data_IF_261108345935
#
_entry.id   IF_261108345935
#
_cell.length_a   1.000
_cell.length_b   1.000
_cell.length_c   1.000
_cell.angle_alpha   90.00
_cell.angle_beta   90.00
_cell.angle_gamma   90.00
#
_symmetry.space_group_name_H-M   'P 1'
#
loop_
_entity.id
_entity.type
_entity.pdbx_description
1 polymer ?
#
# COMPACT_ATOMS: atom_id res chain seq x y z
N UNK A 1 37.20 0.58 -33.51
CA UNK A 1 35.29 1.17 -33.50
C UNK A 1 34.66 0.81 -32.54
N UNK A 2 35.10 -0.57 -31.89
CA UNK A 2 34.11 -1.10 -31.27
C UNK A 2 34.17 0.21 -29.39
N UNK A 3 35.50 0.42 -29.10
CA UNK A 3 35.83 1.22 -28.26
C UNK A 3 35.39 2.35 -28.25
N UNK A 4 34.69 2.82 -28.93
CA UNK A 4 34.56 4.56 -28.98
C UNK A 4 33.15 3.88 -29.10
N UNK A 5 32.26 3.13 -29.74
CA UNK A 5 30.62 2.73 -29.48
C UNK A 5 30.38 2.76 -27.95
N UNK A 6 31.65 1.47 -27.07
CA UNK A 6 31.28 1.48 -25.44
C UNK A 6 31.07 2.58 -25.00
N UNK A 7 32.02 3.32 -25.32
CA UNK A 7 32.63 5.12 -24.50
C UNK A 7 31.29 5.76 -24.46
N UNK A 8 30.49 5.78 -25.93
CA UNK A 8 29.48 6.57 -26.34
C UNK A 8 27.95 6.16 -25.39
N UNK A 9 27.76 4.91 -25.36
CA UNK A 9 26.78 3.94 -25.30
C UNK A 9 26.81 4.51 -23.30
N UNK A 10 28.12 4.50 -22.62
CA UNK A 10 28.11 4.68 -21.38
C UNK A 10 27.57 6.15 -21.25
N UNK A 11 28.46 6.74 -21.82
CA UNK A 11 28.21 8.06 -21.58
C UNK A 11 26.82 8.83 -21.39
N UNK A 12 26.04 7.74 -22.45
CA UNK A 12 24.73 8.33 -22.94
C UNK A 12 23.84 7.87 -21.49
N UNK A 13 24.18 6.44 -21.02
CA UNK A 13 23.56 5.49 -19.88
C UNK A 13 23.26 6.63 -18.58
N UNK A 14 24.91 7.11 -18.07
CA UNK A 14 25.13 8.01 -17.01
C UNK A 14 24.67 9.86 -17.50
N UNK A 15 24.63 9.95 -18.38
CA UNK A 15 23.65 11.48 -18.68
C UNK A 15 22.08 11.25 -18.46
N UNK A 16 21.88 10.22 -18.74
CA UNK A 16 20.31 10.05 -18.98
C UNK A 16 19.91 9.35 -17.13
N UNK A 17 20.53 8.88 -16.46
CA UNK A 17 20.97 8.74 -14.77
C UNK A 17 21.02 10.02 -14.33
N UNK A 18 21.67 10.95 -14.47
CA UNK A 18 22.52 11.99 -13.88
C UNK A 18 20.77 13.31 -14.38
N UNK A 19 20.40 13.13 -15.39
CA UNK A 19 19.06 13.68 -15.84
C UNK A 19 17.88 13.04 -15.27
N UNK A 20 17.73 11.58 -15.04
CA UNK A 20 16.70 11.02 -13.71
C UNK A 20 17.04 11.36 -12.13
N UNK A 21 18.44 12.09 -12.31
CA UNK A 21 18.24 12.39 -10.64
C UNK A 21 18.08 13.92 -10.51
N UNK A 22 18.32 14.55 -11.69
CA UNK A 22 18.58 16.38 -11.48
C UNK A 22 16.80 16.68 -11.93
N UNK A 23 15.93 15.47 -12.02
CA UNK A 23 14.28 15.69 -11.74
C UNK A 23 13.51 15.30 -10.89
N UNK A 24 14.16 15.72 -9.37
CA UNK A 24 13.63 16.12 -8.12
C UNK A 24 12.57 16.74 -8.58
N UNK A 25 11.39 16.20 -8.86
CA UNK A 25 9.96 16.62 -8.72
C UNK A 25 10.23 17.92 -7.42
N UNK A 26 9.83 19.02 -7.67
CA UNK A 26 10.20 20.42 -7.07
C UNK A 26 8.65 19.77 -6.15
N UNK A 27 8.70 19.66 -4.95
CA UNK A 27 8.04 18.89 -3.65
C UNK A 27 7.81 20.53 -3.21
N UNK A 28 6.63 21.50 -3.60
CA UNK A 28 6.05 22.26 -2.97
C UNK A 28 5.83 22.17 -1.74
N UNK A 29 6.76 23.22 -1.12
CA UNK A 29 6.82 23.02 0.50
C UNK A 29 5.29 23.21 1.34
N UNK A 30 4.48 21.80 1.19
CA UNK A 30 3.19 21.39 1.76
C UNK A 30 3.95 21.72 3.26
N UNK A 31 3.71 22.86 4.10
CA UNK A 31 3.62 22.96 4.75
C UNK A 31 2.65 22.23 5.42
N UNK A 32 2.43 21.13 6.33
CA UNK A 32 1.23 20.34 6.90
C UNK A 32 1.93 20.90 8.51
N UNK A 33 0.94 21.72 9.51
CA UNK A 33 1.08 21.96 10.65
C UNK A 33 1.27 20.89 11.76
N UNK A 34 0.96 19.66 11.04
CA UNK A 34 0.85 18.60 12.31
C UNK A 34 1.04 17.33 11.73
N UNK A 35 0.86 16.19 12.44
CA UNK A 35 1.20 15.26 11.30
C UNK A 35 0.68 14.25 10.34
N UNK A 36 1.39 14.27 9.47
CA UNK A 36 0.69 13.34 8.32
C UNK A 36 -0.38 11.98 9.10
N UNK A 37 -1.27 12.04 8.39
CA UNK A 37 -2.28 10.72 8.23
C UNK A 37 -1.67 9.79 7.03
N UNK A 38 -1.60 8.86 7.26
CA UNK A 38 -1.12 7.39 6.84
C UNK A 38 -1.55 6.16 6.98
N UNK A 39 -2.96 6.01 5.88
CA UNK A 39 -4.11 4.84 6.11
C UNK A 39 -3.46 3.80 5.72
N UNK A 40 -3.40 2.29 6.00
CA UNK A 40 -3.43 1.24 5.01
C UNK A 40 -4.73 0.88 5.28
N UNK A 41 -5.02 0.43 3.91
CA UNK A 41 -5.67 -0.44 3.27
C UNK A 41 -5.26 -1.57 2.29
N UNK A 42 -6.74 -1.89 1.91
CA UNK A 42 -6.37 -3.72 1.76
C UNK A 42 -7.36 -4.71 2.12
N UNK A 43 -7.83 -6.21 1.43
CA UNK A 43 -8.67 -6.97 1.69
C UNK A 43 -8.22 -7.84 2.92
N UNK A 44 -8.98 -8.36 3.29
CA UNK A 44 -8.38 -9.15 4.66
C UNK A 44 -6.94 -9.75 4.80
N UNK A 45 -6.21 -10.08 5.32
CA UNK A 45 -4.88 -11.05 5.26
C UNK A 45 -3.96 -10.76 4.58
N UNK A 46 -3.84 -9.58 4.03
CA UNK A 46 -2.70 -8.99 3.76
C UNK A 46 -2.03 -8.29 4.15
N UNK A 47 -2.10 -8.65 5.67
CA UNK A 47 -0.67 -8.68 6.29
C UNK A 47 -0.67 -6.85 7.44
N UNK A 48 -1.89 -5.97 6.48
CA UNK A 48 -1.93 -4.87 6.95
C UNK A 48 -1.39 -4.56 8.90
N UNK A 49 -2.24 -4.89 9.59
CA UNK A 49 -2.03 -4.81 10.60
C UNK A 49 -0.69 -5.22 11.36
N UNK A 50 0.02 -6.37 10.43
CA UNK A 50 1.60 -6.45 11.02
C UNK A 50 2.51 -5.50 10.76
N UNK A 51 2.19 -5.10 9.28
CA UNK A 51 3.09 -3.49 9.21
C UNK A 51 2.51 -2.62 9.94
N UNK A 52 1.51 -2.50 10.37
CA UNK A 52 1.07 -1.38 11.34
C UNK A 52 1.85 -1.82 12.52
N UNK A 53 1.70 -3.10 13.06
CA UNK A 53 2.63 -3.10 14.39
C UNK A 53 3.87 -3.54 14.41
N UNK A 54 4.56 -3.82 13.18
CA UNK A 54 6.07 -3.96 12.95
C UNK A 54 6.12 -2.28 12.96
N UNK A 55 6.09 -1.55 12.65
CA UNK A 55 6.20 0.43 12.55
C UNK A 55 5.90 0.57 14.27
N UNK A 56 4.71 0.42 14.85
CA UNK A 56 4.75 0.91 16.21
C UNK A 56 5.16 0.44 16.86
N UNK A 57 5.48 -0.47 17.00
CA UNK A 57 5.98 -1.39 18.22
C UNK A 57 7.49 -1.91 17.87
N UNK A 58 7.58 -2.13 16.71
CA UNK A 58 8.93 -2.72 16.40
C UNK A 58 9.04 -4.57 15.78
N UNK A 59 8.12 -4.82 15.96
CA UNK A 59 7.52 -6.72 16.32
C UNK A 59 6.33 -6.89 15.52
N UNK A 60 5.96 -7.99 14.74
CA UNK A 60 4.62 -8.33 13.96
C UNK A 60 4.63 -9.85 14.99
N UNK A 61 4.10 -9.72 15.78
CA UNK A 61 3.47 -10.82 16.43
C UNK A 61 2.11 -11.16 15.51
N UNK A 62 1.75 -12.45 15.95
CA UNK A 62 0.97 -13.39 15.23
C UNK A 62 -0.48 -12.42 15.11
N UNK A 63 -1.04 -11.78 14.01
CA UNK A 63 -2.15 -11.05 14.03
C UNK A 63 -3.90 -11.55 13.51
N UNK A 64 -4.56 -11.37 14.33
CA UNK A 64 -6.02 -12.39 13.53
C UNK A 64 -6.53 -10.68 12.87
N UNK A 65 -7.76 -11.19 12.05
CA UNK A 65 -8.49 -10.09 11.33
C UNK A 65 -8.49 -9.02 11.82
N UNK A 66 -8.51 -7.79 11.98
CA UNK A 66 -9.31 -6.85 12.20
C UNK A 66 -10.07 -6.15 12.32
N UNK A 67 -11.06 -5.97 13.21
CA UNK A 67 -12.51 -5.80 13.83
C UNK A 67 -12.59 -3.85 13.70
N UNK A 68 -11.62 -3.90 13.87
CA UNK A 68 -11.56 -2.03 14.10
C UNK A 68 -10.64 -1.28 14.04
N UNK A 69 -10.83 0.15 13.44
CA UNK A 69 -9.56 0.97 12.79
C UNK A 69 -8.75 1.08 14.26
N UNK A 70 -7.00 0.87 13.93
CA UNK A 70 -6.48 1.60 15.26
C UNK A 70 -5.87 2.29 14.43
N UNK A 71 -5.44 3.60 15.40
CA UNK A 71 -4.45 4.03 15.12
C UNK A 71 -3.48 4.55 16.02
N UNK A 72 -1.80 4.43 15.49
CA UNK A 72 -0.99 4.79 16.73
C UNK A 72 -0.22 6.16 16.05
N UNK A 73 0.29 6.94 16.53
CA UNK A 73 1.17 8.62 16.11
C UNK A 73 3.15 7.62 16.09
N UNK A 74 3.69 7.64 15.16
CA UNK A 74 5.45 7.74 15.03
C UNK A 74 5.85 9.02 15.33
N UNK A 75 6.92 8.54 16.19
CA UNK A 75 7.54 9.79 16.57
C UNK A 75 8.25 10.43 15.54
N UNK A 76 8.37 12.05 15.36
CA UNK A 76 9.12 12.90 14.60
C UNK A 76 10.56 12.07 13.86
N UNK A 77 10.73 11.96 12.64
CA UNK A 77 12.21 11.82 12.10
C UNK A 77 12.52 12.99 11.21
N UNK A 78 13.45 12.60 10.87
CA UNK A 78 13.75 13.55 9.61
C UNK A 78 13.37 14.17 8.27
N UNK A 79 12.59 12.88 7.83
CA UNK A 79 11.44 12.78 6.60
C UNK A 79 10.07 13.58 7.07
N UNK A 80 9.90 13.05 8.17
CA UNK A 80 8.53 13.82 8.79
C UNK A 80 8.90 14.23 10.08
N UNK A 81 8.98 16.11 10.28
CA UNK A 81 9.44 16.70 11.54
C UNK A 81 7.99 16.38 12.40
N UNK A 82 7.00 16.67 11.56
CA UNK A 82 5.86 16.23 12.62
C UNK A 82 5.48 15.02 13.12
N UNK A 83 5.78 14.17 12.39
CA UNK A 83 5.93 12.41 13.00
C UNK A 83 4.28 11.87 11.92
N UNK A 84 3.99 10.96 11.82
CA UNK A 84 3.00 10.27 11.21
C UNK A 84 1.88 9.35 11.76
N UNK A 85 1.03 10.11 11.53
CA UNK A 85 -0.22 9.28 12.18
C UNK A 85 -0.76 7.90 11.43
N UNK A 86 -0.03 6.82 12.01
CA UNK A 86 -0.36 5.54 11.02
C UNK A 86 -1.92 4.84 11.42
N UNK A 87 -2.89 4.81 10.48
CA UNK A 87 -4.30 4.22 10.79
C UNK A 87 -4.07 3.19 9.90
N UNK A 88 -4.48 2.11 10.95
CA UNK A 88 -5.13 0.78 10.18
C UNK A 88 -6.18 -0.04 10.25
N UNK A 89 -6.69 -0.02 8.90
CA UNK A 89 -7.80 -0.34 8.93
C UNK A 89 -8.62 -1.98 8.31
N UNK A 90 -10.00 -1.93 9.01
CA UNK A 90 -10.35 -3.43 8.71
C UNK A 90 -10.11 -3.88 7.41
N UNK A 91 -9.62 -4.99 7.28
CA UNK A 91 -10.13 -5.76 5.72
C UNK A 91 -11.28 -6.15 5.05
N UNK A 92 -12.12 -6.79 5.89
CA UNK A 92 -13.38 -7.37 5.70
C UNK A 92 -14.37 -6.59 5.25
N UNK A 93 -15.34 -6.91 3.64
CA UNK A 93 -15.74 -6.55 2.90
C UNK A 93 -17.33 -5.63 4.32
N UNK A 94 -17.33 -6.00 4.75
CA UNK A 94 -18.59 -5.56 5.76
C UNK A 94 -18.15 -3.85 6.73
N UNK A 95 -16.84 -3.86 6.61
CA UNK A 95 -16.58 -2.97 7.25
C UNK A 95 -15.60 -1.75 6.64
N UNK A 96 -15.84 -1.92 5.04
CA UNK A 96 -14.76 -1.09 3.87
C UNK A 96 -15.74 0.52 4.37
N UNK A 97 -16.80 0.61 4.51
CA UNK A 97 -16.80 2.16 4.77
C UNK A 97 -16.62 2.63 6.23
N UNK A 98 -16.03 1.90 7.15
CA UNK A 98 -15.34 2.23 8.19
C UNK A 98 -14.05 2.72 7.39
N UNK A 99 -13.09 1.96 6.87
CA UNK A 99 -12.27 1.89 6.23
C UNK A 99 -11.85 3.55 5.25
N UNK A 100 -13.00 3.38 4.60
CA UNK A 100 -13.22 4.84 3.82
C UNK A 100 -13.68 5.82 4.49
N UNK A 101 -14.16 6.05 5.53
CA UNK A 101 -14.22 7.59 6.31
C UNK A 101 -12.68 7.42 6.88
N UNK A 102 -12.31 6.16 7.50
CA UNK A 102 -10.83 6.66 7.78
C UNK A 102 -9.89 7.62 6.59
N UNK A 103 -10.07 6.72 5.44
CA UNK A 103 -9.75 7.62 4.60
C UNK A 103 -9.45 9.02 4.11
N UNK A 104 -10.53 9.47 4.94
CA UNK A 104 -11.07 10.91 4.90
C UNK A 104 -9.94 11.63 5.30
N UNK A 105 -9.70 12.78 4.81
CA UNK A 105 -8.54 13.81 5.04
C UNK A 105 -7.29 12.85 5.22
N UNK A 106 -7.33 11.90 4.45
CA UNK A 106 -5.59 11.24 4.37
C UNK A 106 -4.70 11.60 3.57
N UNK A 107 -3.29 12.49 4.00
CA UNK A 107 -2.44 12.48 3.35
C UNK A 107 -1.63 11.56 2.31
N UNK A 108 -1.50 10.63 2.76
CA UNK A 108 -1.10 9.21 2.22
C UNK A 108 -2.17 8.30 2.07
N UNK A 109 -2.23 7.31 1.00
CA UNK A 109 -3.22 5.48 1.48
C UNK A 109 -2.01 5.11 0.79
N UNK A 110 -1.92 3.39 1.79
CA UNK A 110 -1.27 2.54 1.18
C UNK A 110 -1.87 1.55 0.79
N UNK A 111 -1.90 1.25 -0.21
CA UNK A 111 -2.91 -0.24 -0.22
C UNK A 111 -1.94 -1.82 -0.59
N UNK A 112 -2.72 -2.37 0.50
CA UNK A 112 -1.74 -3.87 0.56
C UNK A 112 -2.33 -4.55 -0.21
N UNK A 113 -1.51 -5.37 -0.59
CA UNK A 113 -1.83 -7.09 -1.50
C UNK A 113 -1.20 -7.98 -1.25
N UNK A 114 -1.82 -9.14 -0.96
CA UNK A 114 -1.15 -10.66 -0.35
C UNK A 114 -0.92 -10.88 -1.80
N UNK A 115 1.14 -10.44 -1.65
CA UNK A 115 1.73 -11.57 -3.00
C UNK A 115 2.08 -13.02 -2.89
N UNK A 116 1.48 -13.41 -1.74
CA UNK A 116 2.03 -14.76 -1.46
C UNK A 116 0.45 -15.46 -2.04
N UNK A 117 -0.22 -15.00 -2.26
CA UNK A 117 -1.68 -15.50 -3.29
C UNK A 117 -1.22 -15.89 -4.59
N UNK A 118 -0.38 -14.80 -5.30
CA UNK A 118 0.63 -14.90 -6.84
C UNK A 118 1.14 -16.14 -6.99
N UNK A 119 2.12 -16.33 -5.81
CA UNK A 119 2.94 -17.31 -5.77
C UNK A 119 2.73 -18.86 -5.04
N UNK A 120 1.51 -18.86 -4.48
CA UNK A 120 1.11 -20.41 -4.39
C UNK A 120 0.30 -20.67 -5.21
N UNK A 121 -0.04 -20.06 -6.58
CA UNK A 121 -0.58 -21.15 -7.17
C UNK A 121 -2.13 -21.55 -7.33
N UNK A 122 -2.80 -21.79 -7.96
CA UNK A 122 -3.90 -22.00 -8.11
C UNK A 122 -3.77 -24.09 -7.72
N UNK A 123 -4.18 -24.52 -6.30
CA UNK A 123 -3.86 -25.44 -5.95
C UNK A 123 -5.17 -25.99 -6.30
N UNK A 124 -5.41 -26.61 -6.91
CA UNK A 124 -6.81 -27.35 -7.71
C UNK A 124 -6.96 -28.31 -6.46
N UNK A 125 -8.37 -27.96 -5.56
CA UNK A 125 -9.05 -29.08 -4.19
C UNK A 125 -8.68 -30.19 -4.79
N UNK A 126 -8.05 -31.14 -3.81
CA UNK A 126 -7.90 -32.34 -3.65
C UNK A 126 -9.46 -32.57 -4.00
N UNK A 127 -9.33 -33.83 -5.46
CA UNK A 127 -10.98 -34.87 -5.36
C UNK A 127 -11.48 -35.03 -4.19
N UNK A 128 -12.92 -34.47 -3.90
CA UNK A 128 -12.76 -35.12 -2.40
C UNK A 128 -13.42 -34.10 -1.64
N UNK A 129 -12.72 -33.21 -1.61
CA UNK A 129 -12.79 -31.57 -0.62
C UNK A 129 -13.82 -31.08 -1.16
N UNK A 130 -14.88 -30.54 0.36
CA UNK A 130 -16.30 -30.05 0.15
C UNK A 130 -15.50 -28.25 -0.61
N UNK A 131 -16.67 -28.02 -1.05
CA UNK A 131 -16.06 -26.25 -1.76
C UNK A 131 -16.25 -25.49 -0.73
N UNK A 132 -17.07 -25.93 0.62
CA UNK A 132 -17.09 -24.62 1.83
C UNK A 132 -15.71 -24.64 2.55
N UNK A 133 -14.26 -25.23 2.14
CA UNK A 133 -13.16 -25.06 3.00
C UNK A 133 -12.27 -25.03 1.58
N UNK A 134 -13.02 -25.09 0.55
CA UNK A 134 -11.85 -24.42 -0.76
C UNK A 134 -11.35 -22.99 -0.77
N UNK A 135 -10.18 -22.82 -0.04
CA UNK A 135 -9.39 -21.51 -0.27
C UNK A 135 -9.60 -20.69 -1.54
N UNK A 136 -10.04 -19.00 -1.54
CA UNK A 136 -10.57 -18.38 -2.36
C UNK A 136 -9.04 -18.85 -3.99
N UNK A 137 -9.96 -19.25 -5.33
CA UNK A 137 -8.91 -19.01 -6.23
C UNK A 137 -8.31 -18.08 -6.51
N UNK A 138 -7.14 -18.11 -7.41
CA UNK A 138 -5.87 -16.73 -7.19
C UNK A 138 -6.48 -15.85 -8.08
N UNK A 139 -7.75 -15.90 -8.91
CA UNK A 139 -8.65 -15.09 -9.81
C UNK A 139 -9.35 -14.40 -8.48
N UNK A 140 -9.91 -15.40 -7.79
CA UNK A 140 -10.98 -14.32 -7.20
C UNK A 140 -10.47 -13.51 -5.98
N UNK A 141 -9.37 -14.31 -5.35
CA UNK A 141 -8.57 -13.69 -4.70
C UNK A 141 -7.78 -12.12 -5.08
N UNK A 142 -7.11 -11.99 -6.34
CA UNK A 142 -7.25 -11.08 -6.71
C UNK A 142 -7.84 -10.07 -7.57
N UNK A 143 -9.37 -10.49 -7.77
CA UNK A 143 -10.15 -9.77 -7.99
C UNK A 143 -11.00 -9.18 -6.92
N UNK A 144 -10.95 -9.54 -6.05
CA UNK A 144 -11.36 -8.47 -4.25
C UNK A 144 -11.00 -7.66 -4.04
N UNK A 145 -9.22 -7.94 -4.29
CA UNK A 145 -8.38 -6.50 -4.28
C UNK A 145 -8.15 -5.72 -4.86
N UNK A 146 -8.90 -6.12 -6.97
CA UNK A 146 -8.52 -5.40 -7.52
C UNK A 146 -9.90 -4.46 -7.38
N UNK A 147 -11.35 -5.37 -7.34
CA UNK A 147 -12.59 -4.54 -7.09
C UNK A 147 -12.53 -2.94 -6.11
N UNK A 148 -11.79 -3.50 -4.72
CA UNK A 148 -11.78 -2.61 -3.51
C UNK A 148 -10.63 -1.84 -4.11
N UNK A 149 -9.37 -1.92 -4.62
CA UNK A 149 -8.46 -0.62 -4.93
C UNK A 149 -9.13 0.18 -5.90
N UNK A 150 -10.17 -0.02 -6.77
CA UNK A 150 -11.03 0.35 -7.94
C UNK A 150 -12.00 1.51 -6.73
N UNK A 151 -12.88 0.80 -6.18
CA UNK A 151 -13.26 1.88 -5.05
C UNK A 151 -12.78 3.01 -4.37
N UNK A 152 -11.49 2.47 -4.03
CA UNK A 152 -10.41 2.90 -3.08
C UNK A 152 -10.15 4.57 -3.77
N UNK A 153 -9.50 4.49 -5.38
CA UNK A 153 -8.99 5.40 -6.34
C UNK A 153 -10.18 5.96 -6.69
N UNK A 154 -11.50 5.55 -6.98
CA UNK A 154 -12.97 6.05 -7.17
C UNK A 154 -12.97 7.34 -6.41
N UNK A 155 -13.00 6.85 -4.82
CA UNK A 155 -13.16 7.93 -4.14
C UNK A 155 -12.10 9.16 -3.40
N UNK A 156 -11.08 8.48 -4.09
CA UNK A 156 -9.77 9.67 -3.86
C UNK A 156 -9.96 10.74 -4.85
N UNK A 157 -10.38 10.18 -5.99
CA UNK A 157 -10.84 10.84 -7.45
C UNK A 157 -11.79 12.11 -7.26
N UNK A 158 -13.03 11.42 -6.53
CA UNK A 158 -14.02 12.65 -6.03
C UNK A 158 -13.64 13.28 -5.18
N UNK A 159 -12.61 13.32 -4.17
CA UNK A 159 -12.14 14.36 -2.79
C UNK A 159 -11.39 14.92 -3.90
N UNK A 160 -10.78 15.10 -4.88
CA UNK A 160 -9.59 16.20 -5.48
C UNK A 160 -10.89 17.36 -5.91
N UNK A 161 -10.73 18.68 -5.52
CA UNK A 161 -11.47 19.40 -6.48
C UNK A 161 -11.24 19.61 -7.61
N UNK A 162 -12.17 20.12 -8.79
CA UNK A 162 -11.01 20.38 -9.99
C UNK A 162 -10.58 21.37 -10.39
N UNK A 163 -9.38 21.50 -10.88
CA UNK A 163 -8.25 22.43 -10.96
C UNK A 163 -9.16 23.41 -11.92
#
# INVERSE_FOLDING_TARGET
MQLLCTCALVLCVTAVLLLRRTRAVPEAPYVSKGPRKVVLLGVDDTGKTNVFLRMVMGVAPDTTTSQRVNAARLSPSGAFPHGIELVDTPGHARLRAQAMDAMRGADAVVFCIDASVASRGAHEPAPGMSSALARPSLHEALQHSVDYLHDVLHTLAAEVPPQ
#
